data_IF_187579667076
#
_entry.id   IF_187579667076
#
_cell.length_a   1.000
_cell.length_b   1.000
_cell.length_c   1.000
_cell.angle_alpha   90.00
_cell.angle_beta   90.00
_cell.angle_gamma   90.00
#
_symmetry.space_group_name_H-M   'P 1'
#
loop_
_entity.id
_entity.type
_entity.pdbx_description
1 polymer ?
#
# COMPACT_ATOMS: atom_id res chain seq x y z
N UNK A 1 23.15 4.64 25.43
CA UNK A 1 21.87 4.98 25.71
C UNK A 1 20.64 5.23 24.38
N UNK A 2 19.94 4.13 23.87
CA UNK A 2 19.14 4.62 22.99
C UNK A 2 17.85 5.59 23.53
N UNK A 3 17.58 6.58 23.62
CA UNK A 3 16.77 7.11 23.60
C UNK A 3 15.39 7.22 22.79
N UNK A 4 14.52 6.82 23.45
CA UNK A 4 13.04 7.08 22.06
C UNK A 4 12.15 7.93 22.23
N UNK A 5 11.75 8.73 21.75
CA UNK A 5 10.95 9.78 21.91
C UNK A 5 9.25 9.14 21.32
N UNK A 6 8.53 9.82 22.19
CA UNK A 6 7.10 9.42 21.84
C UNK A 6 6.15 10.26 21.68
N UNK A 7 5.85 11.01 20.26
CA UNK A 7 4.85 11.77 20.13
C UNK A 7 3.61 11.64 19.88
N UNK A 8 2.78 12.35 20.31
CA UNK A 8 1.08 12.20 19.85
C UNK A 8 1.05 13.15 18.71
N UNK A 9 0.22 12.42 17.77
CA UNK A 9 -0.10 13.71 16.73
C UNK A 9 -1.98 14.32 17.07
N UNK A 10 -1.70 15.28 16.62
CA UNK A 10 -2.92 16.25 16.67
C UNK A 10 -3.34 16.49 15.52
N UNK A 11 -3.80 15.40 14.52
CA UNK A 11 -3.99 16.19 12.92
C UNK A 11 -5.24 16.86 12.77
N UNK A 12 -5.10 18.06 12.22
CA UNK A 12 -6.31 18.75 11.31
C UNK A 12 -7.30 18.18 11.11
N UNK A 13 -8.62 18.43 10.75
CA UNK A 13 -9.83 17.86 9.94
C UNK A 13 -9.31 17.53 8.27
N UNK A 14 -8.49 18.28 7.89
CA UNK A 14 -8.07 18.05 6.58
C UNK A 14 -6.75 16.68 6.44
N UNK A 15 -5.89 17.07 7.73
CA UNK A 15 -4.67 16.19 7.63
C UNK A 15 -5.38 15.15 8.03
N UNK A 16 -7.09 14.50 9.02
CA UNK A 16 -7.18 13.25 9.32
C UNK A 16 -7.49 12.63 7.99
N UNK A 17 -8.41 13.31 7.37
CA UNK A 17 -8.86 12.78 5.57
C UNK A 17 -7.61 12.50 5.12
N UNK A 18 -6.58 13.60 4.82
CA UNK A 18 -5.05 12.86 4.28
C UNK A 18 -4.57 11.23 4.51
N UNK A 19 -4.85 11.22 5.68
CA UNK A 19 -4.05 10.17 6.62
C UNK A 19 -5.17 8.80 6.14
N UNK A 20 -6.94 8.89 6.36
CA UNK A 20 -7.39 8.17 6.20
C UNK A 20 -7.27 7.77 4.95
N UNK A 21 -6.87 8.66 3.63
CA UNK A 21 -7.16 8.81 2.35
C UNK A 21 -5.90 7.43 2.22
N UNK A 22 -4.77 7.55 2.33
CA UNK A 22 -3.53 7.35 2.13
C UNK A 22 -3.68 5.47 2.93
N UNK A 23 -4.26 5.56 3.82
CA UNK A 23 -4.53 4.36 4.77
C UNK A 23 -5.53 3.20 3.85
N UNK A 24 -6.40 3.88 3.09
CA UNK A 24 -7.05 3.04 2.47
C UNK A 24 -6.77 2.48 1.14
N UNK A 25 -5.79 3.79 0.69
CA UNK A 25 -5.10 3.07 -0.40
C UNK A 25 -4.18 2.58 -0.21
N UNK A 26 -2.94 2.55 0.39
CA UNK A 26 -2.48 1.40 0.92
C UNK A 26 -2.64 -0.04 1.21
N UNK A 27 -4.03 -0.38 2.13
CA UNK A 27 -4.79 -0.97 2.19
C UNK A 27 -5.41 -1.97 0.78
N UNK A 28 -5.79 -0.98 0.06
CA UNK A 28 -6.44 -1.40 -1.17
C UNK A 28 -4.87 -2.21 -2.10
N UNK A 29 -4.02 -1.67 -1.90
CA UNK A 29 -2.39 -1.96 -2.47
C UNK A 29 -1.92 -3.22 -2.25
N UNK A 30 -2.39 -3.77 -0.95
CA UNK A 30 -2.02 -4.59 0.15
C UNK A 30 -3.25 -5.47 -0.59
N UNK A 31 -4.06 -5.54 -0.37
CA UNK A 31 -4.98 -6.59 -0.50
C UNK A 31 -4.86 -7.36 -2.27
N UNK A 32 -5.15 -6.21 -2.94
CA UNK A 32 -4.67 -6.61 -4.31
C UNK A 32 -3.61 -8.19 -4.65
N UNK A 33 -2.23 -7.37 -4.40
CA UNK A 33 -0.79 -7.87 -3.88
C UNK A 33 -1.36 -9.23 -3.25
N UNK A 34 -1.73 -9.38 -2.17
CA UNK A 34 -2.10 -10.82 -1.29
C UNK A 34 -3.34 -11.73 -2.62
N UNK A 35 -4.50 -10.99 -2.90
CA UNK A 35 -5.16 -11.90 -3.74
C UNK A 35 -4.55 -12.31 -5.01
N UNK A 36 -3.23 -11.69 -5.68
CA UNK A 36 -2.98 -11.86 -6.76
C UNK A 36 -1.51 -13.24 -6.43
N UNK A 37 -1.26 -13.35 -5.43
CA UNK A 37 -0.10 -14.07 -4.58
C UNK A 37 -1.16 -15.60 -4.49
N UNK A 38 -2.39 -15.52 -3.89
CA UNK A 38 -3.33 -16.61 -3.40
C UNK A 38 -3.62 -17.48 -5.08
N UNK A 39 -4.00 -16.73 -5.93
CA UNK A 39 -4.38 -17.09 -7.19
C UNK A 39 -3.50 -17.33 -8.15
N UNK A 40 -2.35 -17.24 -7.82
CA UNK A 40 -0.87 -17.38 -8.93
C UNK A 40 -0.69 -18.94 -8.25
N UNK A 41 -0.33 -18.95 -7.14
CA UNK A 41 -0.77 -20.35 -6.35
C UNK A 41 -1.78 -21.35 -6.42
N UNK A 42 -2.95 -21.01 -6.17
CA UNK A 42 -3.79 -21.93 -6.93
C UNK A 42 -3.84 -22.79 -7.77
N UNK A 43 -4.16 -21.50 -9.22
CA UNK A 43 -4.54 -22.06 -10.44
C UNK A 43 -2.60 -21.84 -11.30
N UNK A 44 -2.10 -21.96 -10.89
CA UNK A 44 -0.63 -21.94 -11.78
C UNK A 44 0.84 -23.00 -10.95
N UNK A 45 0.73 -22.78 -9.86
CA UNK A 45 1.29 -23.37 -8.48
C UNK A 45 2.67 -22.53 -8.34
N UNK A 46 2.57 -21.19 -8.63
CA UNK A 46 3.60 -20.44 -9.15
C UNK A 46 3.41 -19.10 -7.74
N UNK A 47 4.50 -19.07 -6.98
CA UNK A 47 4.57 -18.16 -6.15
C UNK A 47 5.60 -16.87 -6.66
N UNK A 48 4.45 -15.59 -6.31
CA UNK A 48 4.80 -14.24 -6.62
C UNK A 48 5.85 -13.78 -5.63
N UNK A 49 6.41 -12.87 -6.17
CA UNK A 49 7.58 -12.40 -5.00
C UNK A 49 7.49 -11.08 -4.54
N UNK A 50 8.48 -10.01 -4.03
CA UNK A 50 7.57 -8.61 -3.71
C UNK A 50 8.07 -7.92 -4.57
N UNK A 51 9.33 -8.44 -5.24
CA UNK A 51 9.77 -7.28 -6.52
C UNK A 51 9.17 -7.66 -7.94
N UNK A 52 8.76 -8.90 -8.07
CA UNK A 52 7.49 -8.78 -9.22
C UNK A 52 6.39 -8.36 -9.00
N UNK A 53 5.79 -8.17 -7.47
CA UNK A 53 4.61 -7.35 -7.55
C UNK A 53 5.05 -5.50 -7.26
N UNK A 54 6.06 -4.73 -6.93
CA UNK A 54 6.53 -3.75 -7.33
C UNK A 54 6.59 -3.14 -8.35
N UNK A 55 7.09 -3.85 -9.31
CA UNK A 55 7.05 -3.41 -10.77
C UNK A 55 5.87 -2.42 -11.57
N UNK A 56 4.69 -3.17 -10.54
CA UNK A 56 3.30 -2.45 -11.16
C UNK A 56 2.85 -1.23 -10.73
N UNK A 57 4.03 -0.91 -9.17
CA UNK A 57 3.42 0.66 -9.41
C UNK A 57 3.77 1.08 -10.06
N UNK A 58 4.43 1.57 -10.39
CA UNK A 58 4.70 2.90 -11.65
C UNK A 58 3.27 3.17 -12.64
N UNK A 59 3.39 1.52 -13.21
CA UNK A 59 1.75 1.39 -14.18
C UNK A 59 0.63 1.89 -13.22
N UNK A 60 0.21 1.41 -11.57
CA UNK A 60 -0.63 2.10 -11.07
C UNK A 60 -0.75 3.31 -11.20
N UNK A 61 0.25 3.71 -10.70
CA UNK A 61 0.28 4.90 -10.39
C UNK A 61 -0.56 6.41 -11.57
N UNK A 62 -0.09 5.70 -12.94
CA UNK A 62 -0.56 5.97 -14.05
C UNK A 62 -1.58 5.83 -14.39
N UNK A 63 -2.50 4.62 -14.09
CA UNK A 63 -3.78 4.39 -14.45
C UNK A 63 -4.39 4.54 -13.32
N UNK A 64 -4.08 4.84 -11.90
CA UNK A 64 -4.93 5.26 -11.23
C UNK A 64 -4.80 6.21 -10.12
N UNK A 65 -4.93 7.70 -10.77
CA UNK A 65 -4.19 8.92 -10.64
C UNK A 65 -4.38 9.04 -8.85
N UNK A 66 -5.52 8.72 -7.98
CA UNK A 66 -5.26 8.37 -6.67
C UNK A 66 -4.21 7.94 -6.15
N UNK A 67 -3.69 7.26 -6.46
CA UNK A 67 -2.11 6.20 -5.88
C UNK A 67 -1.15 7.49 -6.50
N UNK A 68 -1.25 8.38 -7.15
CA UNK A 68 0.38 9.58 -7.43
C UNK A 68 0.78 10.11 -5.85
N UNK A 69 -0.41 10.54 -5.24
CA UNK A 69 0.21 10.81 -3.73
C UNK A 69 0.78 10.00 -2.73
N UNK A 70 0.74 8.19 -3.13
CA UNK A 70 1.08 7.27 -2.03
C UNK A 70 2.15 6.24 -2.82
#
# INVERSE_FOLDING_TARGET
>A
MRKAFKYRLYPTQPQVKDLERTLELCRGLYNAALQERRDAYKKAGKSVGLYQQKRYLPQIREELPQYKRV
#
